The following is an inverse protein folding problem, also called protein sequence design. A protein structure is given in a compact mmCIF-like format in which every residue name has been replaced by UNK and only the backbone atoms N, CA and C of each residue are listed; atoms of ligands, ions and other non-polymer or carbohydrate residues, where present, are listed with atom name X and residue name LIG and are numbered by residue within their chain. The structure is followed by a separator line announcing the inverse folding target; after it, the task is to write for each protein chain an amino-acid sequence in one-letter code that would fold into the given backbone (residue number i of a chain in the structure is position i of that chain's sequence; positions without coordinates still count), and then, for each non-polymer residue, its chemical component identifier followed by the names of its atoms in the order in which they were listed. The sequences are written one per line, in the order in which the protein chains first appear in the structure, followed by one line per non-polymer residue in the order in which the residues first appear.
data_IF_519161393830
#
_entry.id   IF_519161393830
#
_cell.length_a   1.000
_cell.length_b   1.000
_cell.length_c   1.000
_cell.angle_alpha   90.00
_cell.angle_beta   90.00
_cell.angle_gamma   90.00
#
_symmetry.space_group_name_H-M   'P 1'
#
loop_
_entity.id
_entity.type
_entity.pdbx_description
1 polymer ?
#
# COMPACT_ATOMS: atom_id res chain seq x y z
N UNK A 1 56.52 42.36 17.51
CA UNK A 1 56.21 42.98 19.01
C UNK A 1 54.51 43.46 19.10
N UNK A 2 54.48 41.70 19.80
CA UNK A 2 53.82 41.56 21.24
C UNK A 2 52.92 42.30 21.64
N UNK A 3 51.28 42.03 21.95
CA UNK A 3 51.08 41.66 23.14
C UNK A 3 49.89 40.45 23.02
N UNK A 4 49.98 39.66 24.06
CA UNK A 4 48.70 38.67 24.50
C UNK A 4 47.89 39.29 25.18
N UNK A 5 46.40 39.15 25.30
CA UNK A 5 45.19 39.40 25.80
C UNK A 5 44.41 38.77 26.27
N UNK A 6 44.73 38.45 27.79
CA UNK A 6 44.14 37.31 28.32
C UNK A 6 42.18 37.18 28.48
N UNK A 7 41.54 35.86 28.72
CA UNK A 7 40.25 35.17 28.33
C UNK A 7 39.89 35.55 29.80
N UNK A 8 38.56 36.46 30.12
CA UNK A 8 38.35 36.20 31.29
C UNK A 8 37.01 34.86 31.54
N UNK A 9 37.46 34.41 32.48
CA UNK A 9 36.27 33.08 32.54
C UNK A 9 35.52 33.74 33.01
N UNK A 10 33.87 32.80 32.96
CA UNK A 10 32.76 33.13 33.60
C UNK A 10 32.58 32.58 34.82
N UNK A 11 31.84 33.31 36.10
CA UNK A 11 31.73 32.60 37.48
C UNK A 11 30.04 31.69 37.17
N UNK A 12 30.63 30.93 38.25
CA UNK A 12 30.27 29.56 38.90
C UNK A 12 28.54 30.40 39.41
N UNK A 13 27.46 30.51 38.62
CA UNK A 13 26.12 30.94 39.71
C UNK A 13 25.05 29.67 39.98
N UNK A 14 24.63 29.73 41.11
CA UNK A 14 24.16 28.70 41.66
C UNK A 14 22.70 28.29 41.49
N UNK A 15 22.17 26.97 40.96
CA UNK A 15 20.60 26.89 41.63
C UNK A 15 19.49 27.24 41.29
N UNK A 16 18.41 26.81 40.18
CA UNK A 16 17.46 27.40 40.32
C UNK A 16 16.58 25.72 39.74
N UNK A 17 15.81 25.42 40.69
CA UNK A 17 14.81 24.20 40.64
C UNK A 17 14.01 24.16 39.57
N UNK A 18 14.18 23.88 38.30
CA UNK A 18 13.42 23.47 37.08
C UNK A 18 12.17 22.55 37.50
N UNK A 19 11.17 22.91 38.06
CA UNK A 19 9.71 21.85 38.01
C UNK A 19 9.62 21.08 36.99
N UNK A 20 9.78 19.74 36.69
CA UNK A 20 9.55 18.92 35.86
C UNK A 20 7.84 18.66 35.60
N UNK A 21 7.75 19.22 34.50
CA UNK A 21 6.25 19.17 33.72
C UNK A 21 6.58 17.73 33.40
N UNK A 22 5.35 16.77 33.62
CA UNK A 22 5.52 15.72 33.33
C UNK A 22 4.31 15.89 32.03
N UNK A 23 4.79 16.30 30.37
CA UNK A 23 4.27 15.73 29.49
C UNK A 23 3.53 14.13 29.30
N UNK A 24 2.06 14.41 29.64
CA UNK A 24 1.36 13.15 29.30
C UNK A 24 1.46 12.61 27.78
N UNK A 25 2.84 11.84 27.59
CA UNK A 25 2.36 11.12 26.38
C UNK A 25 1.28 10.21 26.12
N UNK A 26 0.08 11.00 25.29
CA UNK A 26 -1.10 9.77 25.09
C UNK A 26 -0.47 9.05 24.39
N UNK A 27 -0.67 7.64 24.96
CA UNK A 27 -0.29 6.42 24.26
C UNK A 27 -1.47 6.12 23.71
N UNK A 28 -1.56 6.16 21.78
CA UNK A 28 -2.17 5.62 21.29
C UNK A 28 -1.90 3.93 21.27
N UNK A 29 -2.93 3.16 21.37
CA UNK A 29 -2.53 1.49 21.49
C UNK A 29 -1.95 1.29 20.09
N UNK A 30 -0.77 0.78 20.37
CA UNK A 30 -0.31 0.02 19.06
C UNK A 30 -1.02 -0.86 18.45
N UNK A 31 -0.69 -0.47 17.67
CA UNK A 31 -1.61 -1.43 16.38
C UNK A 31 -1.42 -3.10 16.64
N UNK A 32 -2.41 -3.74 16.69
CA UNK A 32 -2.86 -5.09 17.33
C UNK A 32 -2.32 -6.10 17.08
N UNK A 33 -1.44 -5.54 15.07
CA UNK A 33 -0.56 -6.74 14.37
C UNK A 33 0.24 -6.55 14.56
N UNK A 34 1.38 -5.64 15.38
CA UNK A 34 2.55 -5.18 15.10
C UNK A 34 3.78 -6.57 15.59
N UNK A 35 3.61 -7.19 14.77
CA UNK A 35 4.46 -8.55 14.59
C UNK A 35 5.39 -8.41 14.03
N UNK A 36 6.43 -7.95 14.30
CA UNK A 36 8.00 -7.78 13.64
C UNK A 36 8.80 -9.64 13.42
N UNK A 37 9.17 -9.42 11.62
CA UNK A 37 9.45 -10.77 11.26
C UNK A 37 10.68 -11.56 11.93
N UNK A 38 10.29 -12.57 12.21
CA UNK A 38 11.41 -13.43 12.91
C UNK A 38 12.44 -13.82 11.30
N UNK A 39 13.45 -14.05 11.85
CA UNK A 39 14.14 -14.83 10.50
C UNK A 39 13.91 -15.98 10.07
N UNK A 40 13.28 -16.33 8.54
CA UNK A 40 12.55 -17.68 8.65
C UNK A 40 11.19 -17.20 8.09
N UNK A 41 10.35 -15.57 8.89
CA UNK A 41 9.20 -15.59 8.75
C UNK A 41 8.85 -15.22 7.57
N UNK A 42 7.56 -16.24 6.88
CA UNK A 42 6.85 -15.54 5.23
C UNK A 42 6.47 -14.06 5.17
N UNK A 43 6.80 -13.71 3.98
CA UNK A 43 6.92 -12.18 4.33
C UNK A 43 5.09 -11.97 3.07
N UNK A 44 4.04 -11.23 3.28
CA UNK A 44 3.38 -10.65 2.53
C UNK A 44 2.95 -9.66 1.55
N UNK A 45 2.63 -9.74 0.35
CA UNK A 45 2.39 -8.81 -0.68
C UNK A 45 1.10 -8.87 -1.02
N UNK A 46 0.13 -7.74 0.04
CA UNK A 46 -1.19 -7.44 -0.35
C UNK A 46 -1.39 -6.73 -1.46
N UNK A 47 -2.14 -7.29 -2.59
CA UNK A 47 -2.35 -5.94 -4.00
C UNK A 47 -4.31 -6.26 -3.66
N UNK A 48 -4.57 -4.94 -3.36
CA UNK A 48 -5.53 -4.58 -3.28
C UNK A 48 -5.91 -4.39 -4.97
N UNK A 49 -6.78 -4.79 -5.23
CA UNK A 49 -6.95 -4.92 -7.06
C UNK A 49 -8.92 -4.60 -7.05
N UNK A 50 -8.91 -4.14 -8.32
CA UNK A 50 -10.50 -3.83 -8.93
C UNK A 50 -10.65 -2.69 -9.98
N UNK A 51 -10.84 -2.20 -10.85
CA UNK A 51 -11.80 -1.53 -10.60
C UNK A 51 -11.27 -0.49 -10.83
N UNK A 52 -10.77 1.44 -11.18
CA UNK A 52 -11.33 2.32 -10.78
C UNK A 52 -12.31 2.75 -10.33
N UNK A 53 -12.43 3.58 -9.10
CA UNK A 53 -13.79 3.93 -8.27
C UNK A 53 -13.40 2.83 -7.69
N UNK A 54 -13.44 1.62 -7.43
CA UNK A 54 -13.77 0.70 -6.59
C UNK A 54 -12.89 0.77 -5.28
N UNK A 55 -12.67 1.47 -4.80
CA UNK A 55 -12.12 1.87 -3.20
C UNK A 55 -10.10 1.09 -2.77
N UNK A 56 -9.59 0.78 -3.88
CA UNK A 56 -8.38 0.39 -3.41
C UNK A 56 -7.45 1.36 -2.82
N UNK A 57 -7.10 2.30 -3.11
CA UNK A 57 -6.30 3.13 -2.44
C UNK A 57 -6.92 3.47 -1.02
N UNK A 58 -7.49 3.58 -0.61
CA UNK A 58 -8.98 3.49 0.69
C UNK A 58 -8.60 2.56 1.38
N UNK A 59 -8.81 0.99 1.21
CA UNK A 59 -8.52 0.04 1.82
C UNK A 59 -7.49 -0.33 1.51
N UNK A 60 -6.14 -0.25 0.74
CA UNK A 60 -4.73 -0.25 0.91
C UNK A 60 -4.31 0.43 2.11
N UNK A 61 -4.31 1.62 2.31
CA UNK A 61 -3.99 2.60 3.50
C UNK A 61 -4.55 2.02 4.58
N UNK A 62 -5.50 1.74 4.42
CA UNK A 62 -6.54 1.13 5.78
C UNK A 62 -6.16 -0.47 6.38
N UNK A 63 -5.40 -1.10 5.19
CA UNK A 63 -4.74 -2.32 5.59
C UNK A 63 -3.24 -2.28 6.13
N UNK A 64 -2.33 -0.89 5.21
CA UNK A 64 -1.17 -0.38 5.46
C UNK A 64 -1.06 0.23 7.31
N UNK A 65 -2.18 0.58 7.68
CA UNK A 65 -1.97 1.29 8.80
C UNK A 65 -2.65 0.07 10.05
N UNK A 66 -3.79 -1.12 9.65
CA UNK A 66 -4.07 -2.02 10.59
C UNK A 66 -2.57 -2.93 11.10
N UNK A 67 -1.65 -3.28 9.70
CA UNK A 67 -0.67 -4.00 9.47
C UNK A 67 0.53 -3.64 10.14
N UNK A 68 0.78 -2.54 10.02
CA UNK A 68 1.70 -1.40 10.48
C UNK A 68 3.38 -2.11 8.71
N UNK A 69 2.55 -1.86 7.99
CA UNK A 69 3.68 -2.61 6.77
C UNK A 69 3.69 -1.05 5.90
N UNK A 70 4.45 -1.01 4.76
CA UNK A 70 4.47 -0.01 3.42
C UNK A 70 3.34 -0.05 3.09
N UNK A 71 3.23 0.74 1.86
CA UNK A 71 2.19 1.24 1.21
C UNK A 71 2.47 1.54 -0.31
N UNK A 72 2.19 0.97 -1.05
CA UNK A 72 2.86 1.63 -2.30
C UNK A 72 1.16 1.31 -3.61
N UNK A 73 1.52 2.98 -3.96
CA UNK A 73 0.11 3.10 -4.90
C UNK A 73 0.67 3.23 -6.31
N UNK A 74 -0.12 2.56 -7.42
CA UNK A 74 0.48 1.48 -8.58
C UNK A 74 0.01 2.91 -9.44
N UNK A 75 -0.61 4.03 -9.22
CA UNK A 75 -0.54 4.64 -10.25
C UNK A 75 0.43 5.71 -9.92
N UNK A 76 1.14 5.32 -9.06
CA UNK A 76 2.87 6.08 -9.35
C UNK A 76 4.09 5.72 -9.89
N UNK A 77 3.88 4.44 -10.21
CA UNK A 77 4.50 3.76 -11.27
C UNK A 77 4.47 3.74 -12.60
N UNK A 78 3.60 4.40 -13.04
CA UNK A 78 3.12 4.64 -14.54
C UNK A 78 4.02 5.73 -14.86
N UNK A 79 4.73 4.99 -16.07
CA UNK A 79 5.63 6.31 -16.98
C UNK A 79 4.88 7.55 -17.24
N UNK A 80 5.39 8.39 -17.39
CA UNK A 80 4.92 9.95 -17.77
C UNK A 80 4.24 9.77 -19.20
N UNK A 81 4.37 8.87 -20.23
CA UNK A 81 3.68 8.63 -21.25
C UNK A 81 2.43 7.96 -20.99
N UNK A 82 2.55 6.84 -19.92
CA UNK A 82 1.06 6.11 -19.72
C UNK A 82 0.30 7.69 -19.09
N UNK A 83 1.02 8.15 -18.35
CA UNK A 83 0.01 9.42 -17.56
C UNK A 83 -0.60 10.06 -18.14
N UNK A 84 -0.08 10.49 -19.23
CA UNK A 84 -0.19 11.73 -20.40
C UNK A 84 -1.55 10.54 -21.32
N UNK A 85 -1.50 9.39 -21.77
CA UNK A 85 -2.32 8.84 -21.86
C UNK A 85 -4.06 8.83 -21.32
N UNK A 86 -3.67 8.11 -20.52
CA UNK A 86 -4.80 8.13 -19.28
C UNK A 86 -5.63 9.62 -19.13
N UNK A 87 -4.72 10.78 -18.32
CA UNK A 87 -5.23 11.83 -18.65
C UNK A 87 -5.85 12.51 -20.20
N UNK A 88 -5.59 12.05 -21.37
CA UNK A 88 -6.33 12.48 -22.18
C UNK A 88 -7.43 11.25 -22.19
N UNK A 89 -7.40 10.64 -21.70
CA UNK A 89 -8.91 9.80 -21.70
C UNK A 89 -8.72 8.43 -22.89
N UNK A 90 -7.84 7.87 -22.82
CA UNK A 90 -7.51 6.93 -23.75
C UNK A 90 -6.72 5.53 -22.85
N UNK A 91 -7.40 4.68 -23.26
CA UNK A 91 -6.79 3.20 -22.40
C UNK A 91 -5.61 2.94 -22.73
N UNK A 92 -5.29 2.81 -21.60
CA UNK A 92 -4.16 2.25 -22.04
C UNK A 92 -3.82 0.72 -22.46
N UNK A 93 -3.08 -0.11 -23.58
CA UNK A 93 -2.98 -1.15 -23.99
C UNK A 93 -2.34 -2.00 -23.25
N UNK A 94 -2.31 -3.41 -23.52
CA UNK A 94 -1.47 -4.55 -22.58
C UNK A 94 0.06 -4.37 -22.87
N UNK A 95 0.49 -3.77 -24.03
CA UNK A 95 1.89 -3.31 -23.93
C UNK A 95 2.08 -2.06 -23.11
N UNK A 96 1.94 -1.32 -23.04
CA UNK A 96 1.74 0.22 -21.93
C UNK A 96 1.90 -0.80 -20.69
N UNK A 97 1.26 -1.82 -20.30
CA UNK A 97 1.24 -2.26 -18.82
C UNK A 97 2.29 -2.95 -18.01
N UNK A 98 3.10 -3.87 -19.06
CA UNK A 98 4.06 -4.64 -18.69
C UNK A 98 5.32 -3.82 -17.75
N UNK A 99 5.76 -2.99 -18.36
CA UNK A 99 7.11 -2.32 -17.51
C UNK A 99 6.37 -1.76 -16.02
N UNK A 100 5.11 -0.90 -16.49
CA UNK A 100 4.38 -0.55 -15.18
C UNK A 100 4.54 -1.60 -14.00
N UNK A 101 3.62 -2.54 -14.38
CA UNK A 101 3.72 -3.92 -13.55
C UNK A 101 5.00 -4.51 -12.97
N UNK A 102 5.91 -4.26 -13.74
CA UNK A 102 7.12 -4.81 -13.46
C UNK A 102 8.20 -4.30 -12.75
N UNK A 103 7.85 -2.81 -12.69
CA UNK A 103 8.35 -2.04 -11.86
C UNK A 103 8.03 -1.68 -10.53
N UNK A 104 6.30 -2.15 -10.32
CA UNK A 104 5.60 -2.01 -9.27
C UNK A 104 5.86 -3.32 -8.06
N UNK A 105 5.66 -4.60 -9.08
CA UNK A 105 6.27 -5.68 -8.63
C UNK A 105 8.05 -5.67 -7.77
N UNK A 106 8.66 -5.42 -8.41
CA UNK A 106 9.97 -5.15 -7.89
C UNK A 106 10.48 -4.01 -6.72
N UNK A 107 9.42 -2.89 -7.18
CA UNK A 107 9.41 -1.67 -5.75
C UNK A 107 8.62 -2.84 -4.24
N UNK A 108 7.50 -3.83 -4.84
CA UNK A 108 7.00 -4.28 -3.86
C UNK A 108 7.92 -5.73 -2.99
N UNK A 109 8.59 -5.75 -3.39
CA UNK A 109 10.04 -6.67 -3.24
C UNK A 109 11.17 -6.03 -2.75
N UNK A 110 11.32 -4.74 -2.93
CA UNK A 110 11.84 -4.21 -2.43
C UNK A 110 11.79 -3.61 -0.91
N UNK A 111 10.56 -3.29 -1.22
CA UNK A 111 9.91 -2.78 0.42
C UNK A 111 9.98 -3.68 1.29
N UNK A 112 9.98 -5.31 1.19
CA UNK A 112 10.75 -6.15 2.31
C UNK A 112 11.84 -6.18 2.24
N UNK A 113 12.86 -5.92 1.83
CA UNK A 113 14.23 -6.06 2.17
C UNK A 113 14.70 -5.07 3.36
N UNK A 114 15.34 -5.37 4.03
CA UNK A 114 16.16 -4.83 5.15
C UNK A 114 16.53 -3.50 4.11
N UNK A 115 16.43 -2.13 5.13
CA UNK A 115 16.83 -1.10 4.44
C UNK A 115 16.83 0.51 5.33
N UNK A 116 17.35 1.26 5.14
CA UNK A 116 18.06 2.00 6.33
C UNK A 116 16.33 2.69 6.74
N UNK A 117 15.70 2.89 5.42
CA UNK A 117 14.35 3.42 5.94
C UNK A 117 13.31 2.53 6.87
N UNK A 118 13.78 1.48 6.97
CA UNK A 118 12.83 0.11 7.98
C UNK A 118 13.99 0.14 9.06
N UNK A 119 14.89 0.92 9.21
CA UNK A 119 16.25 0.55 10.54
C UNK A 119 16.73 -1.25 10.00
N UNK A 120 17.13 -1.52 9.03
CA UNK A 120 17.43 -2.98 8.69
C UNK A 120 16.42 -4.11 9.00
N UNK A 121 15.19 -3.46 9.70
CA UNK A 121 14.22 -4.71 9.83
C UNK A 121 13.46 -4.59 8.76
N UNK A 122 13.30 -5.76 8.14
CA UNK A 122 12.53 -6.13 7.23
C UNK A 122 10.96 -6.15 7.61
N UNK A 123 10.15 -5.26 6.83
CA UNK A 123 8.95 -5.64 7.28
C UNK A 123 7.86 -6.71 7.02
N UNK A 124 6.82 -6.95 8.21
CA UNK A 124 5.76 -8.43 7.91
C UNK A 124 5.43 -8.73 6.50
N UNK A 125 5.43 -7.55 5.32
CA UNK A 125 4.33 -7.38 4.79
C UNK A 125 4.96 -5.96 3.60
N UNK A 126 3.68 -6.00 2.49
CA UNK A 126 3.30 -4.60 1.84
C UNK A 126 2.38 -4.79 1.36
N UNK A 127 1.54 -3.84 1.25
CA UNK A 127 0.37 -3.48 0.45
C UNK A 127 0.59 -2.78 -0.38
N UNK A 128 -0.26 -2.95 -1.91
CA UNK A 128 -0.10 -2.16 -3.15
C UNK A 128 -1.40 -2.19 -3.44
N UNK A 129 -1.68 -1.18 -3.71
CA UNK A 129 -3.20 -0.74 -4.47
C UNK A 129 -2.45 -0.64 -6.47
N UNK A 130 -3.66 -1.81 -7.30
CA UNK A 130 -2.96 -1.93 -8.45
C UNK A 130 -4.21 -2.34 -8.92
N UNK A 131 -5.08 -1.95 -10.28
CA UNK A 131 -5.57 -2.79 -11.04
C UNK A 131 -6.06 -3.82 -11.27
N UNK A 132 -4.72 -4.37 -11.89
CA UNK A 132 -4.49 -6.26 -12.09
C UNK A 132 -5.45 -6.40 -12.68
N UNK A 133 -6.50 -6.18 -13.84
CA UNK A 133 -7.72 -6.48 -13.73
C UNK A 133 -7.79 -7.78 -14.65
N UNK A 134 -6.73 -8.45 -15.45
CA UNK A 134 -6.68 -9.45 -16.20
C UNK A 134 -5.83 -10.42 -15.48
N UNK A 135 -6.08 -11.75 -15.33
CA UNK A 135 -5.31 -12.61 -14.98
C UNK A 135 -3.79 -12.79 -15.41
N UNK A 136 -3.76 -12.35 -16.51
CA UNK A 136 -1.89 -11.88 -16.51
C UNK A 136 -1.68 -11.12 -15.85
N UNK A 137 -1.88 -10.01 -15.93
CA UNK A 137 -1.39 -8.89 -14.97
C UNK A 137 -1.50 -9.34 -13.52
N UNK A 138 -2.07 -10.09 -13.10
CA UNK A 138 -1.67 -11.07 -11.80
C UNK A 138 -0.57 -11.77 -11.61
N UNK A 139 -0.97 -12.69 -12.68
CA UNK A 139 0.25 -13.50 -12.86
C UNK A 139 2.45 -12.30 -12.82
N UNK A 140 1.90 -11.73 -13.57
CA UNK A 140 3.14 -10.62 -13.67
C UNK A 140 3.60 -10.14 -11.94
N UNK A 141 2.71 -10.20 -11.37
CA UNK A 141 2.64 -9.65 -9.56
C UNK A 141 3.22 -11.31 -9.19
N UNK A 142 2.36 -12.09 -9.43
CA UNK A 142 2.82 -13.67 -8.72
C UNK A 142 4.02 -13.91 -8.94
N UNK A 143 5.33 -13.53 -10.37
CA UNK A 143 6.14 -13.02 -10.25
C UNK A 143 7.31 -13.41 -9.00
N UNK A 144 6.79 -12.10 -7.92
CA UNK A 144 7.55 -11.97 -6.89
C UNK A 144 7.79 -13.18 -5.89
N UNK A 145 6.73 -13.92 -5.62
CA UNK A 145 6.73 -15.23 -5.34
C UNK A 145 7.58 -16.28 -5.85
N UNK A 146 7.46 -16.35 -6.79
CA UNK A 146 8.72 -17.96 -7.57
C UNK A 146 10.13 -17.24 -6.97
N UNK A 147 10.65 -16.11 -7.54
CA UNK A 147 11.90 -15.67 -7.03
C UNK A 147 12.89 -15.20 -5.76
N UNK A 148 11.24 -15.94 -4.60
CA UNK A 148 11.51 -15.37 -3.11
C UNK A 148 10.45 -16.82 -2.29
N UNK A 149 11.42 -17.49 -2.02
CA UNK A 149 10.35 -18.82 -1.12
C UNK A 149 9.70 -17.99 0.11
N UNK A 150 10.48 -17.24 0.67
CA UNK A 150 10.00 -16.79 1.91
C UNK A 150 8.66 -15.91 1.68
N UNK A 151 8.38 -15.42 0.24
CA UNK A 151 7.00 -13.88 0.02
C UNK A 151 6.29 -14.84 -0.51
N UNK A 152 4.83 -14.31 -0.44
CA UNK A 152 3.58 -14.93 -0.25
C UNK A 152 2.80 -13.58 -0.75
N UNK A 153 1.68 -14.00 -1.95
CA UNK A 153 1.17 -12.82 -2.36
C UNK A 153 -0.52 -13.41 -2.65
N UNK A 154 -1.20 -11.95 -2.61
CA UNK A 154 -2.13 -12.75 -2.20
C UNK A 154 -3.11 -11.29 -2.81
N UNK A 155 -4.23 -10.95 -3.75
CA UNK A 155 -4.85 -10.50 -3.94
C UNK A 155 -6.43 -10.29 -3.37
N UNK A 156 -6.50 -9.04 -2.77
CA UNK A 156 -7.88 -8.43 -2.20
C UNK A 156 -8.76 -7.91 -3.51
N UNK A 157 -9.60 -8.82 -3.94
CA UNK A 157 -10.35 -7.88 -5.04
C UNK A 157 -11.85 -7.45 -4.37
N UNK A 158 -11.82 -5.81 -4.98
CA UNK A 158 -12.83 -4.97 -4.37
C UNK A 158 -13.79 -5.38 -5.66
N UNK A 159 -14.99 -6.22 -4.96
CA UNK A 159 -16.05 -6.04 -6.07
C UNK A 159 -17.35 -4.95 -6.09
N UNK A 160 -17.25 -4.94 -7.15
CA UNK A 160 -18.17 -3.57 -7.21
C UNK A 160 -19.35 -3.68 -8.75
N UNK A 161 -20.40 -3.58 -9.02
CA UNK A 161 -20.95 -3.61 -10.54
C UNK A 161 -20.58 -2.09 -11.08
N UNK A 162 -21.22 -2.13 -12.46
CA UNK A 162 -20.75 -1.17 -13.28
C UNK A 162 -21.70 0.38 -12.52
N UNK A 163 -22.80 0.09 -12.17
CA UNK A 163 -23.90 1.51 -12.17
C UNK A 163 -23.23 2.16 -10.37
N UNK A 164 -22.37 1.18 -9.37
CA UNK A 164 -21.91 1.71 -8.19
C UNK A 164 -20.70 2.46 -8.83
N UNK A 165 -20.03 1.69 -9.39
CA UNK A 165 -18.30 2.44 -10.22
C UNK A 165 -18.54 3.89 -10.67
N UNK A 166 -19.51 4.05 -11.29
CA UNK A 166 -19.79 5.06 -12.47
C UNK A 166 -20.42 5.78 -11.32
N UNK A 167 -21.07 5.39 -10.68
CA UNK A 167 -21.76 6.66 -9.32
C UNK A 167 -20.46 7.14 -8.40
N UNK A 168 -19.84 6.13 -8.21
CA UNK A 168 -18.32 6.53 -7.26
C UNK A 168 -17.63 7.41 -8.13
N UNK A 169 -17.47 7.36 -9.18
CA UNK A 169 -16.13 8.33 -9.95
C UNK A 169 -16.93 9.16 -10.44
N UNK A 170 -18.68 9.23 -10.69
CA UNK A 170 -18.81 10.77 -11.01
C UNK A 170 -18.84 11.86 -9.89
N UNK A 171 -18.97 10.87 -8.56
CA UNK A 171 -19.40 11.11 -7.24
C UNK A 171 -17.21 12.37 -6.94
N UNK A 172 -16.81 12.04 -7.43
CA UNK A 172 -15.22 12.43 -7.26
C UNK A 172 -15.30 13.35 -8.05
N UNK A 173 -14.72 14.47 -7.47
CA UNK A 173 -14.10 15.93 -8.84
C UNK A 173 -13.05 15.84 -8.80
N UNK A 174 -12.64 14.64 -9.15
CA UNK A 174 -11.37 14.83 -9.71
C UNK A 174 -11.20 14.30 -11.00
N UNK A 175 -11.16 15.79 -11.80
CA UNK A 175 -11.08 15.61 -13.23
C UNK A 175 -10.51 14.26 -14.16
N UNK A 176 -9.57 13.43 -13.51
CA UNK A 176 -8.47 12.30 -14.26
C UNK A 176 -9.40 10.91 -14.82
N UNK A 177 -10.72 10.60 -14.19
CA UNK A 177 -10.88 9.72 -14.54
C UNK A 177 -11.94 9.94 -15.54
N UNK A 178 -12.48 9.97 -16.74
CA UNK A 178 -13.52 10.00 -17.57
C UNK A 178 -14.42 8.67 -17.39
N UNK A 179 -16.14 8.45 -17.45
CA UNK A 179 -16.68 7.72 -17.34
C UNK A 179 -15.89 6.67 -18.42
N UNK A 180 -15.55 6.90 -19.88
CA UNK A 180 -15.14 5.75 -20.79
C UNK A 180 -14.05 4.87 -20.30
N UNK A 181 -13.41 5.02 -19.16
CA UNK A 181 -11.74 4.90 -18.50
C UNK A 181 -13.08 3.18 -17.57
N UNK A 182 -13.68 3.60 -17.35
CA UNK A 182 -14.28 2.73 -16.19
C UNK A 182 -14.87 1.45 -17.42
N UNK A 183 -15.68 2.23 -18.00
CA UNK A 183 -16.18 0.61 -19.07
C UNK A 183 -14.90 0.38 -19.67
N UNK A 184 -14.02 0.46 -19.91
CA UNK A 184 -12.68 -0.24 -20.62
C UNK A 184 -12.00 -1.18 -20.02
N UNK A 185 -12.05 -0.58 -18.38
CA UNK A 185 -11.47 -1.25 -17.34
C UNK A 185 -12.49 -1.96 -16.72
N UNK A 186 -13.95 -2.48 -17.09
CA UNK A 186 -14.70 -3.41 -16.85
C UNK A 186 -14.65 -4.77 -18.13
N UNK A 187 -14.84 -4.09 -19.48
CA UNK A 187 -14.07 -4.97 -20.54
C UNK A 187 -13.02 -5.70 -20.28
N UNK A 188 -12.17 -5.09 -19.64
CA UNK A 188 -10.60 -5.67 -19.75
C UNK A 188 -10.48 -6.66 -18.15
N UNK A 189 -11.57 -6.78 -17.45
CA UNK A 189 -11.72 -7.38 -15.87
C UNK A 189 -12.35 -8.81 -15.99
N UNK A 190 -11.02 -9.62 -15.78
CA UNK A 190 -11.51 -10.95 -15.58
C UNK A 190 -11.11 -11.28 -14.08
N UNK A 191 -12.38 -11.16 -13.62
CA UNK A 191 -12.98 -11.81 -12.14
C UNK A 191 -12.05 -12.78 -11.65
N UNK A 192 -11.25 -12.29 -10.46
CA UNK A 192 -10.37 -13.80 -10.16
C UNK A 192 -10.98 -15.04 -9.54
N UNK A 193 -11.86 -15.46 -9.93
CA UNK A 193 -12.79 -16.75 -9.76
C UNK A 193 -11.68 -18.13 -9.34
N UNK A 194 -11.99 -18.28 -8.54
CA UNK A 194 -11.19 -19.68 -8.72
C UNK A 194 -9.37 -19.36 -8.36
N UNK A 195 -9.33 -18.20 -8.35
CA UNK A 195 -7.69 -18.13 -8.01
C UNK A 195 -7.72 -18.55 -6.14
N UNK A 196 -6.65 -19.88 -6.21
CA UNK A 196 -6.76 -19.54 -4.94
C UNK A 196 -5.71 -18.41 -3.60
N UNK A 197 -5.31 -17.83 -4.17
CA UNK A 197 -4.52 -16.40 -3.69
C UNK A 197 -5.31 -15.08 -4.13
N UNK A 198 -6.58 -15.43 -4.04
CA UNK A 198 -7.66 -14.26 -4.29
C UNK A 198 -8.42 -14.12 -3.34
N UNK A 199 -9.22 -13.47 -2.66
CA UNK A 199 -9.69 -12.98 -1.52
C UNK A 199 -10.85 -12.23 -1.98
N UNK A 200 -12.48 -12.08 -2.36
CA UNK A 200 -13.02 -11.54 -3.13
C UNK A 200 -13.76 -10.46 -2.14
N UNK A 201 -14.01 -9.48 -1.86
CA UNK A 201 -14.84 -8.50 -1.01
C UNK A 201 -15.92 -8.10 -1.72
N UNK A 202 -17.17 -7.77 -1.05
CA UNK A 202 -18.27 -7.17 -1.58
C UNK A 202 -17.80 -5.41 -1.27
N UNK A 203 -17.83 -4.80 -2.18
CA UNK A 203 -17.58 -3.39 -2.00
C UNK A 203 -19.15 -2.28 -2.51
N UNK A 204 -20.23 -3.14 -2.06
CA UNK A 204 -21.32 -2.52 -2.48
C UNK A 204 -21.91 -1.40 -1.28
N UNK A 205 -21.46 -2.33 -0.08
CA UNK A 205 -21.52 -1.77 1.15
C UNK A 205 -20.83 -0.84 1.63
N UNK A 206 -21.43 -0.05 2.76
CA UNK A 206 -20.61 1.19 3.43
C UNK A 206 -19.43 0.47 3.52
N UNK A 207 -18.24 1.89 3.40
CA UNK A 207 -16.64 1.87 3.37
C UNK A 207 -16.04 1.02 4.48
N UNK A 208 -16.40 1.15 5.74
CA UNK A 208 -16.29 0.84 7.27
C UNK A 208 -16.65 -0.73 7.38
N UNK A 209 -17.62 -0.87 6.64
CA UNK A 209 -17.98 -2.38 6.77
C UNK A 209 -16.94 -3.05 5.98
N UNK A 210 -17.20 -2.56 4.71
CA UNK A 210 -15.83 -3.20 3.67
C UNK A 210 -14.30 -3.37 4.37
N UNK A 211 -13.71 -2.52 5.00
CA UNK A 211 -12.60 -2.38 6.00
C UNK A 211 -12.69 -3.76 6.60
N UNK A 212 -13.78 -3.37 7.66
CA UNK A 212 -14.04 -4.85 8.11
C UNK A 212 -13.74 -5.90 7.51
N UNK A 213 -14.46 -6.42 7.03
CA UNK A 213 -14.51 -7.69 5.59
C UNK A 213 -13.15 -7.97 5.16
N UNK A 214 -12.24 -6.77 4.70
CA UNK A 214 -11.08 -6.91 4.57
C UNK A 214 -10.22 -7.33 5.75
N UNK A 215 -9.98 -6.81 6.82
CA UNK A 215 -9.05 -6.79 8.13
C UNK A 215 -9.56 -8.75 8.26
N UNK A 216 -11.03 -8.90 8.83
CA UNK A 216 -10.67 -10.55 8.74
C UNK A 216 -10.46 -11.24 7.98
N UNK A 217 -10.86 -11.41 6.47
CA UNK A 217 -9.97 -11.93 5.27
C UNK A 217 -8.43 -12.21 5.27
N UNK A 218 -8.16 -11.00 5.67
CA UNK A 218 -6.43 -11.11 6.14
C UNK A 218 -5.64 -11.63 6.99
N UNK A 219 -6.52 -11.47 8.10
CA UNK A 219 -6.54 -12.18 9.23
C UNK A 219 -6.52 -13.88 9.29
N UNK A 220 -7.88 -14.05 8.71
CA UNK A 220 -7.59 -15.75 7.98
C UNK A 220 -6.87 -16.51 7.08
N UNK A 221 -6.46 -15.53 5.90
CA UNK A 221 -5.58 -15.95 5.27
C UNK A 221 -4.11 -16.16 5.98
N UNK A 222 -3.46 -14.69 6.97
CA UNK A 222 -2.55 -15.06 8.02
C UNK A 222 -2.13 -16.21 8.74
N UNK A 223 -3.50 -16.66 8.87
CA UNK A 223 -3.59 -17.82 10.09
C UNK A 223 -3.00 -19.26 9.44
N UNK A 224 -3.26 -18.78 8.32
CA UNK A 224 -2.93 -19.95 7.42
C UNK A 224 -1.19 -20.13 7.34
N UNK A 225 -0.88 -19.56 7.75
CA UNK A 225 1.15 -19.43 7.95
C UNK A 225 2.00 -19.24 9.44
N UNK A 226 0.86 -19.57 10.29
CA UNK A 226 1.29 -19.64 11.57
C UNK A 226 1.53 -21.02 12.22
#
# INVERSE_FOLDING_TARGET
MLSAGERPQPAIGKNAAATRAQSSLSHSPAPMWSVQPKPGQVQHIWVVTGPAGCGKSTVGRGLQAALNVPFLEGDDFHSQKNKEKMGSGIPLTDADRWDWLISLRNAAIKALSPSEANNFHPPSGVVVACSALKQKYRDVMRVAAYGTPSVQIHFVYLKLDENALLQRVAARQAHYMKSTMVQSQLQDLEEPKGEWDALTIDAHVPQEQVMREVLEAVRDKLAEYQ
#
